data_IF_550051579203
#
_entry.id   IF_550051579203
#
_cell.length_a   1.000
_cell.length_b   1.000
_cell.length_c   1.000
_cell.angle_alpha   90.00
_cell.angle_beta   90.00
_cell.angle_gamma   90.00
#
_symmetry.space_group_name_H-M   'P 1'
#
loop_
_entity.id
_entity.type
_entity.pdbx_description
1 polymer ?
#
# COMPACT_ATOMS: atom_id res chain seq x y z
N UNK A 1 -33.51 -8.73 -16.11
CA UNK A 1 -32.35 -9.21 -16.60
C UNK A 1 -31.25 -9.74 -15.07
N UNK A 2 -30.89 -11.23 -14.82
CA UNK A 2 -30.39 -11.18 -13.53
C UNK A 2 -28.65 -12.06 -14.08
N UNK A 3 -27.86 -12.04 -13.93
CA UNK A 3 -26.79 -12.51 -13.81
C UNK A 3 -26.69 -13.70 -13.09
N UNK A 4 -26.50 -15.06 -13.98
CA UNK A 4 -26.50 -16.64 -12.95
C UNK A 4 -25.44 -16.70 -12.33
N UNK A 5 -25.37 -17.03 -11.24
CA UNK A 5 -24.69 -17.00 -9.66
C UNK A 5 -23.11 -17.54 -9.87
N UNK A 6 -23.42 -18.98 -10.53
CA UNK A 6 -22.54 -19.48 -11.00
C UNK A 6 -21.38 -18.93 -12.24
N UNK A 7 -21.72 -17.85 -12.99
CA UNK A 7 -21.05 -16.87 -13.71
C UNK A 7 -20.33 -15.74 -13.32
N UNK A 8 -20.93 -15.70 -11.88
CA UNK A 8 -20.37 -14.26 -11.31
C UNK A 8 -18.80 -14.31 -10.67
N UNK A 9 -17.80 -13.44 -10.80
CA UNK A 9 -16.99 -13.30 -10.30
C UNK A 9 -16.80 -13.44 -8.79
N UNK A 10 -15.33 -13.85 -8.24
CA UNK A 10 -15.67 -14.09 -6.72
C UNK A 10 -15.74 -12.95 -6.11
N UNK A 11 -15.68 -12.17 -6.57
CA UNK A 11 -14.94 -10.44 -6.03
C UNK A 11 -15.33 -9.49 -7.43
N UNK A 12 -16.14 -8.51 -6.72
CA UNK A 12 -16.92 -7.68 -8.13
C UNK A 12 -16.07 -6.68 -8.08
N UNK A 13 -15.03 -6.37 -7.64
CA UNK A 13 -14.53 -5.10 -7.58
C UNK A 13 -13.27 -4.75 -8.51
N UNK A 14 -13.61 -4.33 -9.78
CA UNK A 14 -12.96 -4.16 -10.52
C UNK A 14 -12.56 -2.88 -11.49
N UNK A 15 -12.74 -1.71 -10.13
CA UNK A 15 -12.11 -0.24 -10.43
C UNK A 15 -10.59 -0.18 -10.54
N UNK A 16 -9.68 0.70 -11.15
CA UNK A 16 -9.38 1.42 -11.39
C UNK A 16 -8.31 1.77 -10.43
N UNK A 17 -9.00 2.22 -9.49
CA UNK A 17 -8.41 3.40 -8.46
C UNK A 17 -9.57 3.84 -7.71
N UNK A 18 -9.72 4.24 -6.80
CA UNK A 18 -9.48 2.57 -5.87
C UNK A 18 -9.60 1.05 -6.17
N UNK A 19 -9.31 0.14 -6.31
CA UNK A 19 -9.31 -1.21 -6.83
C UNK A 19 -9.54 -2.34 -5.83
N UNK A 20 -9.72 -3.58 -5.98
CA UNK A 20 -9.70 -4.53 -5.07
C UNK A 20 -8.46 -5.20 -3.80
N UNK A 21 -9.15 -4.27 -2.79
CA UNK A 21 -7.82 -5.16 -1.92
C UNK A 21 -8.43 -6.38 -1.40
N UNK A 22 -7.63 -7.63 -0.89
CA UNK A 22 -7.69 -8.67 -0.96
C UNK A 22 -8.31 -8.88 0.83
N UNK A 23 -9.13 -9.76 1.27
CA UNK A 23 -9.51 -10.06 2.52
C UNK A 23 -8.32 -10.24 3.29
N UNK A 24 -7.40 -10.97 3.27
CA UNK A 24 -6.46 -11.24 3.83
C UNK A 24 -5.44 -10.23 4.62
N UNK A 25 -5.38 -8.73 3.54
CA UNK A 25 -4.77 -7.56 4.06
C UNK A 25 -5.11 -7.10 4.25
N UNK A 26 -6.71 -6.61 4.84
CA UNK A 26 -7.14 -6.24 5.64
C UNK A 26 -7.58 -6.54 6.88
N UNK A 27 -7.28 -8.12 6.99
CA UNK A 27 -6.83 -8.75 8.47
C UNK A 27 -5.81 -8.51 9.03
N UNK A 28 -4.58 -8.90 8.24
CA UNK A 28 -3.41 -7.84 8.64
C UNK A 28 -3.40 -6.35 9.39
N UNK A 29 -4.07 -6.11 8.83
CA UNK A 29 -4.62 -4.42 9.37
C UNK A 29 -5.12 -4.47 10.84
N UNK A 30 -5.77 -5.55 10.79
CA UNK A 30 -6.33 -5.56 12.34
C UNK A 30 -5.59 -6.30 13.10
N UNK A 31 -5.15 -7.05 12.68
CA UNK A 31 -3.84 -8.06 13.56
C UNK A 31 -2.70 -6.91 14.16
N UNK A 32 -2.42 -6.03 13.27
CA UNK A 32 -1.07 -5.13 13.65
C UNK A 32 -2.07 -3.97 14.60
N UNK A 33 -3.27 -4.12 14.78
CA UNK A 33 -3.68 -2.87 16.25
C UNK A 33 -2.74 -2.25 16.73
N UNK A 34 -1.84 -2.90 17.54
CA UNK A 34 -1.00 -1.99 18.13
C UNK A 34 -0.24 -1.02 17.84
N UNK A 35 -0.15 -0.82 16.75
CA UNK A 35 0.75 -0.05 15.93
C UNK A 35 -0.10 1.53 15.55
N UNK A 36 -1.60 1.59 15.62
CA UNK A 36 -2.70 2.18 15.23
C UNK A 36 -2.61 3.17 16.64
N UNK A 37 -2.92 4.67 16.34
CA UNK A 37 -3.09 5.72 16.90
C UNK A 37 -1.24 5.71 17.79
N UNK A 38 -0.38 5.29 17.88
CA UNK A 38 0.99 5.46 18.11
C UNK A 38 1.43 6.32 17.46
N UNK A 39 2.63 7.34 17.95
CA UNK A 39 3.77 8.00 17.15
C UNK A 39 4.34 7.43 16.23
N UNK A 40 4.33 8.28 14.74
CA UNK A 40 5.41 7.51 13.55
C UNK A 40 6.37 7.98 14.06
N UNK A 41 7.10 8.56 14.79
CA UNK A 41 8.30 9.23 15.32
C UNK A 41 9.30 7.98 15.90
N UNK A 42 8.04 7.11 16.71
CA UNK A 42 8.61 6.57 17.27
C UNK A 42 9.08 4.71 16.71
N UNK A 43 9.96 3.86 17.38
CA UNK A 43 10.50 2.98 17.03
C UNK A 43 9.54 1.61 15.82
N UNK A 44 8.33 1.49 16.70
CA UNK A 44 7.36 1.02 15.64
C UNK A 44 6.50 1.05 14.29
N UNK A 45 6.38 2.31 14.17
CA UNK A 45 6.09 2.88 12.89
C UNK A 45 7.27 3.13 12.29
N UNK A 46 8.36 3.62 12.80
CA UNK A 46 9.40 3.55 11.78
C UNK A 46 10.03 2.34 11.40
N UNK A 47 9.92 1.23 12.08
CA UNK A 47 10.16 -0.11 11.50
C UNK A 47 9.15 -0.29 10.21
N UNK A 48 7.68 -0.35 10.34
CA UNK A 48 7.09 -0.43 9.80
C UNK A 48 6.98 0.97 8.43
N UNK A 49 7.83 1.45 7.85
CA UNK A 49 7.78 2.82 7.22
C UNK A 49 9.29 1.71 6.66
N UNK A 50 10.18 1.35 7.75
CA UNK A 50 11.66 0.44 7.22
C UNK A 50 11.44 -0.84 6.24
N UNK A 51 10.66 -1.70 6.68
CA UNK A 51 9.74 -2.87 5.51
C UNK A 51 9.37 -2.63 4.55
N UNK A 52 8.54 -1.27 4.30
CA UNK A 52 7.62 -1.00 3.26
C UNK A 52 9.12 -0.64 2.43
N UNK A 53 10.09 0.42 2.73
CA UNK A 53 11.60 0.48 2.00
C UNK A 53 11.95 -0.83 1.63
N UNK A 54 12.43 -1.52 1.92
CA UNK A 54 13.01 -2.39 1.84
C UNK A 54 11.85 -3.62 1.39
N UNK A 55 11.37 -3.88 1.38
CA UNK A 55 9.79 -4.31 0.32
C UNK A 55 9.74 -3.92 -1.13
N UNK A 56 9.74 -2.93 -1.14
CA UNK A 56 9.98 -2.09 -2.35
C UNK A 56 11.51 -2.40 -3.06
N UNK A 57 12.42 -2.31 -2.36
CA UNK A 57 13.88 -2.44 -2.73
C UNK A 57 14.22 -4.14 -3.48
N UNK A 58 13.76 -4.68 -2.74
CA UNK A 58 13.74 -6.65 -2.75
C UNK A 58 12.72 -6.58 -4.32
N UNK A 59 11.29 -5.84 -4.34
CA UNK A 59 10.76 -5.80 -5.29
C UNK A 59 11.12 -5.88 -6.35
N UNK A 60 11.50 -4.75 -6.96
CA UNK A 60 12.08 -3.73 -7.68
C UNK A 60 13.57 -4.71 -8.21
N UNK A 61 14.09 -4.87 -7.56
CA UNK A 61 15.68 -5.13 -7.34
C UNK A 61 16.38 -3.90 -7.41
N UNK A 62 16.46 -3.02 -6.74
CA UNK A 62 17.13 -1.79 -7.22
C UNK A 62 18.40 -1.99 -7.19
N UNK A 63 19.40 -0.99 -8.04
CA UNK A 63 20.74 -1.30 -8.07
C UNK A 63 20.96 -0.50 -6.79
N UNK A 64 22.37 -0.40 -6.97
CA UNK A 64 23.58 0.38 -5.74
C UNK A 64 22.99 1.83 -6.12
N UNK A 65 23.20 2.31 -5.31
CA UNK A 65 22.33 3.61 -4.69
C UNK A 65 21.32 4.32 -5.29
N UNK A 66 20.13 3.45 -5.53
CA UNK A 66 19.17 3.72 -5.73
C UNK A 66 17.89 3.95 -4.30
N UNK A 67 17.47 4.56 -4.25
CA UNK A 67 16.41 4.95 -2.76
C UNK A 67 15.17 4.95 -3.26
N UNK A 68 14.29 4.75 -2.12
CA UNK A 68 12.82 4.31 -1.64
C UNK A 68 12.54 5.28 -1.25
N UNK A 69 11.93 6.76 -1.95
CA UNK A 69 11.08 7.89 -1.18
C UNK A 69 10.11 8.16 -1.34
N UNK A 70 9.21 8.50 0.15
CA UNK A 70 8.02 8.13 0.26
C UNK A 70 7.60 9.49 1.10
N UNK A 71 6.36 9.95 0.64
CA UNK A 71 5.63 11.29 1.11
C UNK A 71 3.99 11.32 0.78
N UNK A 72 3.62 12.24 1.36
CA UNK A 72 1.80 12.25 1.70
C UNK A 72 1.85 13.06 0.54
N UNK A 73 0.09 12.54 -0.26
CA UNK A 73 -0.15 13.26 -1.13
C UNK A 73 -0.25 13.04 -2.88
N UNK A 74 0.15 11.52 -2.75
CA UNK A 74 -0.07 10.74 -4.32
C UNK A 74 0.81 10.89 -5.11
N UNK A 75 0.57 10.55 -6.53
CA UNK A 75 1.37 10.94 -8.07
C UNK A 75 1.00 12.34 -8.17
N UNK A 76 -0.23 13.02 -7.59
CA UNK A 76 -0.45 14.34 -8.20
C UNK A 76 0.51 15.17 -7.33
N UNK A 77 0.70 14.85 -5.94
CA UNK A 77 1.79 15.98 -5.29
C UNK A 77 2.69 16.04 -5.47
N UNK A 78 2.89 14.62 -6.20
CA UNK A 78 4.96 13.88 -6.42
C UNK A 78 5.09 15.23 -7.70
N UNK A 79 4.10 15.26 -8.58
CA UNK A 79 4.18 16.52 -9.97
C UNK A 79 4.78 17.61 -9.17
N UNK A 80 4.51 18.43 -8.63
CA UNK A 80 4.33 19.66 -7.75
C UNK A 80 6.00 19.40 -7.21
N UNK A 81 5.78 18.42 -6.41
CA UNK A 81 7.65 18.77 -5.73
C UNK A 81 9.19 17.98 -6.81
N UNK A 82 8.10 17.31 -7.60
CA UNK A 82 9.61 17.23 -8.66
C UNK A 82 9.58 18.38 -9.92
N UNK A 83 9.00 19.21 -10.11
CA UNK A 83 8.87 20.14 -11.14
C UNK A 83 9.14 21.64 -10.15
N UNK A 84 9.52 21.81 -9.04
CA UNK A 84 9.88 22.93 -8.09
C UNK A 84 10.80 22.86 -6.96
#
# INVERSE_FOLDING_TARGET
MTIPADLRPSDGRFGCGPSKVRPEQLQALAAAGDLFGTSHRQAPVKNLVGRVRDGLRQLFSLPDGYEVILGNGGSTAFWDAAAF
#
